data_IF_312951398742
#
_entry.id   IF_312951398742
#
_cell.length_a   1.000
_cell.length_b   1.000
_cell.length_c   1.000
_cell.angle_alpha   90.00
_cell.angle_beta   90.00
_cell.angle_gamma   90.00
#
_symmetry.space_group_name_H-M   'P 1'
#
loop_
_entity.id
_entity.type
_entity.pdbx_description
1 polymer ?
#
# COMPACT_ATOMS: atom_id res chain seq x y z
N UNK A 1 1.86 4.45 -19.89
CA UNK A 1 1.54 4.37 -18.45
C UNK A 1 1.09 3.27 -18.21
N UNK A 2 1.69 2.26 -17.72
CA UNK A 2 1.64 1.03 -17.41
C UNK A 2 0.42 0.73 -15.53
N UNK A 3 -0.40 -0.11 -15.92
CA UNK A 3 -1.23 -0.57 -14.54
C UNK A 3 -0.72 -0.28 -13.24
N UNK A 4 0.44 -0.83 -13.10
CA UNK A 4 1.68 -0.52 -12.69
C UNK A 4 1.96 0.79 -12.14
N UNK A 5 2.35 1.82 -13.08
CA UNK A 5 2.51 3.17 -12.92
C UNK A 5 1.53 3.90 -12.39
N UNK A 6 0.60 3.50 -12.61
CA UNK A 6 -0.93 4.29 -12.23
C UNK A 6 -1.40 3.98 -10.78
N UNK A 7 -0.76 2.73 -10.35
CA UNK A 7 -0.94 1.92 -8.80
C UNK A 7 0.39 3.07 -8.38
N UNK A 8 1.64 3.02 -8.41
CA UNK A 8 2.61 3.92 -7.76
C UNK A 8 2.27 5.06 -7.83
N UNK A 9 1.60 5.97 -8.80
CA UNK A 9 1.44 7.50 -8.88
C UNK A 9 0.37 7.96 -8.21
N UNK A 10 -0.41 6.48 -7.60
CA UNK A 10 -1.83 6.76 -6.82
C UNK A 10 -1.38 6.82 -5.21
N UNK A 11 -0.49 6.12 -5.08
CA UNK A 11 0.16 5.67 -4.12
C UNK A 11 1.10 6.56 -3.33
N UNK A 12 1.92 7.32 -4.08
CA UNK A 12 2.51 8.43 -4.03
C UNK A 12 1.95 9.59 -3.90
N UNK A 13 0.30 10.08 -4.17
CA UNK A 13 -0.21 10.92 -3.95
C UNK A 13 -1.28 11.04 -2.76
N UNK A 14 -1.05 9.75 -2.26
CA UNK A 14 -1.38 9.60 -0.77
C UNK A 14 -0.26 11.11 0.37
N UNK A 15 1.14 10.85 -0.42
CA UNK A 15 1.49 12.28 0.38
C UNK A 15 0.57 13.69 0.75
N UNK A 16 0.05 13.95 -0.59
CA UNK A 16 -0.65 15.06 -0.29
C UNK A 16 -1.82 15.56 0.22
N UNK A 17 -2.60 14.31 0.65
CA UNK A 17 -3.49 13.37 2.03
C UNK A 17 -2.93 13.58 3.29
N UNK A 18 -1.40 12.96 3.18
CA UNK A 18 -1.01 13.46 4.64
C UNK A 18 -1.17 14.32 5.16
N UNK A 19 -0.40 15.53 4.01
CA UNK A 19 -0.68 16.76 4.14
C UNK A 19 -1.60 17.74 4.51
N UNK A 20 -2.48 17.71 3.94
CA UNK A 20 -3.75 18.03 4.49
C UNK A 20 -4.29 17.44 5.30
N UNK A 21 -4.37 16.84 6.04
CA UNK A 21 -4.37 15.67 6.95
C UNK A 21 -3.90 16.19 8.58
N UNK A 22 -2.76 16.80 8.62
CA UNK A 22 -1.89 17.43 9.43
C UNK A 22 -2.20 18.95 9.20
N UNK A 23 -2.31 19.49 8.21
CA UNK A 23 -3.02 20.96 7.98
C UNK A 23 -4.05 21.03 8.89
N UNK A 24 -4.95 20.33 9.01
CA UNK A 24 -6.39 19.87 9.97
C UNK A 24 -5.72 19.47 11.11
N UNK A 25 -4.68 19.32 11.80
CA UNK A 25 -4.25 19.61 12.88
C UNK A 25 -4.85 17.99 13.19
N UNK A 26 -4.99 16.64 12.56
CA UNK A 26 -5.08 15.61 13.09
C UNK A 26 -4.20 14.95 13.67
N UNK A 27 -4.40 13.97 14.83
CA UNK A 27 -2.93 13.76 15.37
C UNK A 27 -2.28 12.38 14.67
N UNK A 28 -0.98 12.30 14.85
CA UNK A 28 -0.46 11.05 14.24
C UNK A 28 -1.63 9.25 14.00
N UNK A 29 -1.96 8.84 14.60
CA UNK A 29 -2.97 7.67 14.39
C UNK A 29 -3.92 7.73 13.59
N UNK A 30 -5.01 9.01 13.93
CA UNK A 30 -5.97 9.22 12.96
C UNK A 30 -5.56 9.46 11.29
N UNK A 31 -4.49 9.99 11.28
CA UNK A 31 -3.57 10.01 9.73
C UNK A 31 -3.06 8.54 9.56
N UNK A 32 -2.38 7.92 10.30
CA UNK A 32 -2.26 6.23 9.89
C UNK A 32 -3.67 5.90 9.58
N UNK A 33 -4.42 5.84 10.37
CA UNK A 33 -5.75 5.07 10.13
C UNK A 33 -6.28 5.40 8.84
N UNK A 34 -6.55 6.47 8.62
CA UNK A 34 -7.18 7.16 7.36
C UNK A 34 -6.33 6.65 5.96
N UNK A 35 -5.09 7.22 6.12
CA UNK A 35 -3.89 7.10 4.80
C UNK A 35 -3.74 5.16 4.43
N UNK A 36 -3.77 4.61 5.31
CA UNK A 36 -3.53 3.51 5.56
C UNK A 36 -4.69 2.43 4.69
N UNK A 37 -6.26 2.83 5.44
CA UNK A 37 -7.08 2.64 4.65
C UNK A 37 -6.88 3.07 2.97
N UNK A 38 -6.96 3.97 2.66
CA UNK A 38 -7.20 4.30 1.24
C UNK A 38 -6.02 3.55 1.00
N UNK A 39 -4.63 3.07 1.09
CA UNK A 39 -3.76 2.73 0.67
C UNK A 39 -4.28 1.42 0.70
N UNK A 40 -4.79 0.44 1.42
CA UNK A 40 -5.31 -0.77 1.09
C UNK A 40 -6.72 -0.84 0.36
N UNK A 41 -7.26 0.23 0.45
CA UNK A 41 -8.27 0.12 -1.20
C UNK A 41 -7.62 0.11 -2.59
N UNK A 42 -6.37 1.53 -2.93
CA UNK A 42 -6.15 1.11 -3.42
C UNK A 42 -5.34 0.01 -4.06
N UNK A 43 -4.53 -0.68 -3.02
CA UNK A 43 -4.31 -1.95 -3.32
C UNK A 43 -5.06 -3.25 -4.26
N UNK A 44 -6.28 -3.02 -3.11
CA UNK A 44 -7.59 -3.93 -3.39
C UNK A 44 -8.33 -3.69 -5.21
N UNK A 45 -8.11 -2.38 -5.65
CA UNK A 45 -8.59 -2.25 -6.84
C UNK A 45 -7.43 -2.31 -7.94
N UNK A 46 -6.55 -1.58 -7.79
CA UNK A 46 -5.30 -2.28 -8.49
C UNK A 46 -5.54 -4.10 -8.89
N UNK A 47 -4.85 -4.69 -7.79
CA UNK A 47 -5.41 -5.97 -7.59
C UNK A 47 -6.37 -6.35 -8.67
N UNK A 48 -7.39 -6.17 -8.75
CA UNK A 48 -8.69 -6.76 -9.56
C UNK A 48 -8.57 -5.91 -10.79
N UNK A 49 -8.17 -4.96 -11.35
CA UNK A 49 -7.79 -5.31 -12.78
C UNK A 49 -5.97 -5.88 -12.93
N UNK A 50 -5.16 -6.54 -12.44
CA UNK A 50 -4.15 -6.87 -12.56
C UNK A 50 -4.54 -8.24 -13.45
N UNK A 51 -4.56 -8.70 -14.50
CA UNK A 51 -5.03 -10.15 -15.21
C UNK A 51 -3.74 -11.41 -14.52
N UNK A 52 -4.43 -11.98 -15.00
CA UNK A 52 -3.97 -13.56 -14.49
C UNK A 52 -2.41 -13.86 -15.42
N UNK A 53 -1.45 -14.50 -15.09
CA UNK A 53 -1.16 -14.80 -13.86
C UNK A 53 -0.73 -14.19 -12.84
N UNK A 54 -0.68 -13.07 -13.16
CA UNK A 54 0.56 -11.93 -12.26
C UNK A 54 -0.84 -11.83 -10.96
N UNK A 55 -2.15 -11.57 -11.32
CA UNK A 55 -2.88 -11.10 -9.89
C UNK A 55 -2.17 -12.64 -9.10
N UNK A 56 -2.13 -13.54 -9.21
CA UNK A 56 -2.06 -14.81 -8.47
C UNK A 56 -0.59 -14.81 -8.03
N UNK A 57 0.59 -14.82 -8.34
CA UNK A 57 1.89 -14.29 -7.81
C UNK A 57 1.62 -13.18 -7.00
N UNK A 58 0.89 -11.79 -6.86
CA UNK A 58 0.94 -11.05 -6.20
C UNK A 58 0.21 -11.28 -4.78
N UNK A 59 -1.14 -12.14 -5.19
CA UNK A 59 -1.38 -12.75 -3.48
C UNK A 59 -0.75 -13.35 -2.94
N UNK A 60 0.18 -14.56 -3.75
CA UNK A 60 1.30 -15.93 -3.19
C UNK A 60 1.81 -15.01 -2.55
N UNK A 61 2.86 -13.55 -3.17
CA UNK A 61 3.89 -13.07 -2.28
C UNK A 61 3.30 -12.04 -1.07
N UNK A 62 1.90 -11.69 -1.55
CA UNK A 62 1.38 -10.90 -0.07
C UNK A 62 1.27 -11.93 1.31
N UNK A 63 0.08 -13.38 0.27
CA UNK A 63 0.66 -14.01 1.70
C UNK A 63 1.60 -14.91 2.30
N UNK A 64 2.39 -14.71 1.28
CA UNK A 64 3.91 -15.29 2.17
C UNK A 64 4.75 -13.91 2.89
N UNK A 65 4.73 -13.17 2.92
CA UNK A 65 5.12 -12.06 3.45
C UNK A 65 4.33 -11.53 4.45
N UNK A 66 3.16 -11.49 4.93
CA UNK A 66 2.32 -11.16 5.51
C UNK A 66 1.24 -12.14 6.00
N UNK A 67 1.03 -13.09 5.81
CA UNK A 67 -0.12 -14.08 6.06
C UNK A 67 -1.49 -13.65 5.82
N UNK A 68 -1.84 -12.99 5.17
CA UNK A 68 -3.15 -11.74 4.82
C UNK A 68 -2.89 -11.48 3.38
N UNK A 69 -3.92 -11.88 2.18
CA UNK A 69 -4.25 -11.66 1.16
C UNK A 69 -4.21 -10.51 0.44
N UNK A 70 -5.08 -9.54 2.00
CA UNK A 70 -5.06 -8.30 1.56
C UNK A 70 -3.79 -7.47 1.85
N UNK A 71 -2.45 -8.00 2.92
CA UNK A 71 -1.64 -7.17 3.20
C UNK A 71 -1.89 -7.24 4.47
N UNK A 72 -0.45 -6.39 5.39
CA UNK A 72 -0.60 -6.09 6.92
C UNK A 72 -1.98 -5.12 6.92
N UNK A 73 -2.79 -5.66 8.48
CA UNK A 73 -3.58 -5.36 9.05
C UNK A 73 -3.03 -3.72 9.75
N UNK A 74 -3.47 -2.81 10.02
CA UNK A 74 -2.90 -1.38 11.34
C UNK A 74 -2.64 -2.41 12.53
N UNK A 75 -3.37 -2.86 12.53
CA UNK A 75 -3.13 -3.59 14.10
C UNK A 75 -1.85 -4.58 13.44
N UNK A 76 -1.65 -5.17 12.74
CA UNK A 76 -0.55 -6.15 12.55
C UNK A 76 0.90 -5.28 12.70
N UNK A 77 0.66 -4.03 12.00
CA UNK A 77 1.72 -3.25 11.99
C UNK A 77 2.01 -2.78 13.07
N UNK A 78 1.44 -2.61 13.91
CA UNK A 78 1.35 -1.51 15.36
C UNK A 78 1.73 -2.97 16.22
N UNK A 79 1.43 -3.89 16.33
CA UNK A 79 1.57 -5.05 17.29
C UNK A 79 3.22 -5.74 16.60
N UNK A 80 3.67 -5.64 15.51
CA UNK A 80 5.07 -5.33 14.83
C UNK A 80 5.92 -4.09 15.07
N UNK A 81 5.70 -3.20 16.18
CA UNK A 81 6.63 -1.98 16.77
C UNK A 81 6.08 -1.17 15.85
N UNK A 82 5.66 -0.87 14.60
CA UNK A 82 5.68 0.40 13.33
C UNK A 82 4.95 1.33 14.73
N UNK A 83 5.59 2.89 14.53
CA UNK A 83 5.07 4.00 14.99
C UNK A 83 3.99 4.37 13.90
N UNK A 84 3.21 5.09 14.27
CA UNK A 84 2.08 6.00 13.30
C UNK A 84 2.76 6.60 12.31
N UNK A 85 3.91 7.04 12.47
CA UNK A 85 4.56 8.13 11.41
C UNK A 85 5.51 7.38 10.39
N UNK A 86 5.88 5.38 11.37
CA UNK A 86 6.45 4.74 9.99
C UNK A 86 5.30 4.09 9.29
N UNK A 87 3.55 3.81 9.73
CA UNK A 87 2.65 3.62 9.06
C UNK A 87 2.37 4.81 8.10
N UNK A 88 2.71 5.66 7.99
CA UNK A 88 2.41 6.85 7.91
C UNK A 88 3.14 7.13 6.02
N UNK A 89 4.45 6.58 6.54
CA UNK A 89 5.39 6.64 5.41
C UNK A 89 5.67 5.71 4.91
N UNK A 90 5.22 4.25 5.15
CA UNK A 90 4.79 3.15 4.66
C UNK A 90 3.66 3.29 4.05
N UNK A 91 2.87 3.57 3.97
CA UNK A 91 1.71 4.17 3.34
C UNK A 91 1.37 4.59 2.17
N UNK A 92 2.08 5.82 1.95
CA UNK A 92 2.84 6.53 0.80
C UNK A 92 4.02 6.23 -0.15
N UNK A 93 4.52 4.79 0.44
CA UNK A 93 5.76 4.08 -0.41
C UNK A 93 5.07 3.61 -1.10
N UNK A 94 4.99 3.13 -2.66
CA UNK A 94 4.84 1.75 -3.29
C UNK A 94 6.10 0.56 -2.64
N UNK A 95 5.11 -0.62 -2.57
CA UNK A 95 6.32 -1.51 -2.87
C UNK A 95 7.02 -1.86 -3.85
N UNK A 96 7.65 -3.11 -3.93
CA UNK A 96 8.66 -3.43 -4.73
C UNK A 96 7.99 -4.24 -6.30
N UNK A 97 8.14 -3.59 -7.39
CA UNK A 97 7.17 -4.77 -8.41
C UNK A 97 7.00 -5.83 -8.15
N UNK A 98 6.66 -6.76 -8.45
CA UNK A 98 6.06 -8.45 -8.21
C UNK A 98 5.88 -9.15 -9.37
N UNK A 99 7.10 -9.74 -9.57
CA UNK A 99 6.87 -10.65 -11.24
C UNK A 99 6.86 -10.18 -12.25
N UNK A 100 8.04 -9.30 -12.27
CA UNK A 100 8.91 -8.57 -13.81
C UNK A 100 9.80 -9.21 -13.60
N UNK A 101 9.88 -10.43 -14.50
CA UNK A 101 11.31 -11.07 -14.75
C UNK A 101 11.96 -9.74 -15.47
N UNK A 102 13.69 -10.01 -15.20
CA UNK A 102 14.02 -8.80 -16.11
C UNK A 102 14.01 -8.63 -17.19
N UNK A 103 13.15 -9.37 -17.91
CA UNK A 103 12.82 -9.86 -19.73
C UNK A 103 11.74 -8.46 -19.91
N UNK A 104 10.93 -8.29 -18.91
CA UNK A 104 9.32 -7.47 -19.26
C UNK A 104 9.75 -6.01 -18.65
N UNK A 105 10.54 -5.62 -18.85
CA UNK A 105 11.21 -3.91 -18.89
C UNK A 105 11.52 -3.25 -19.81
#
# INVERSE_FOLDING_TARGET
MSLRDRYEAAVRGLTDRVAALRCAGLPPEAIARTVHAERRRLALLYKSLTPEPYRSRIAARTIRVYGNPQGPSIAFLRAQGKTWEAIIEGATRPGPPVGLDAEER
#
